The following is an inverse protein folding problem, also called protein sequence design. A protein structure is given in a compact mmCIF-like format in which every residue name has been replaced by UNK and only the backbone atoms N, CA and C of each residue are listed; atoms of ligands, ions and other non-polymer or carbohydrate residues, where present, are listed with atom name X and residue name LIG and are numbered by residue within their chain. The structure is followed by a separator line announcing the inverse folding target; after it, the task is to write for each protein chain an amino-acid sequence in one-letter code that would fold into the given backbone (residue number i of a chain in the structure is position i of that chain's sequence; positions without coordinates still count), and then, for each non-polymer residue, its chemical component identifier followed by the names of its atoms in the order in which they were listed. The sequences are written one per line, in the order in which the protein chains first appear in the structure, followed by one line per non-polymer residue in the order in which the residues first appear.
data_IF_819304200431
#
_entry.id   IF_819304200431
#
_cell.length_a   1.000
_cell.length_b   1.000
_cell.length_c   1.000
_cell.angle_alpha   90.00
_cell.angle_beta   90.00
_cell.angle_gamma   90.00
#
_symmetry.space_group_name_H-M   'P 1'
#
loop_
_entity.id
_entity.type
_entity.pdbx_description
1 polymer ?
#
# COMPACT_ATOMS: atom_id res chain seq x y z
N UNK A 1 21.63 -5.29 15.94
CA UNK A 1 20.52 -4.16 15.12
C UNK A 1 19.47 -5.62 15.37
N UNK A 2 17.76 -4.94 15.92
CA UNK A 2 17.26 -5.10 15.83
C UNK A 2 16.80 -5.39 14.28
N UNK A 3 15.96 -6.84 14.02
CA UNK A 3 15.61 -7.22 12.73
C UNK A 3 14.69 -6.76 12.53
N UNK A 4 13.85 -6.14 11.34
CA UNK A 4 13.07 -5.67 11.30
C UNK A 4 12.30 -6.72 10.62
N UNK A 5 11.16 -6.89 11.54
CA UNK A 5 10.31 -8.36 11.07
C UNK A 5 9.30 -7.57 10.35
N UNK A 6 8.96 -8.12 9.43
CA UNK A 6 7.86 -7.63 7.77
C UNK A 6 7.16 -8.44 8.05
N UNK A 7 5.88 -8.02 7.64
CA UNK A 7 4.55 -8.42 7.83
C UNK A 7 3.93 -8.95 6.45
N UNK A 8 4.41 -9.93 5.91
CA UNK A 8 4.31 -10.47 4.54
C UNK A 8 3.22 -11.30 4.38
N UNK A 9 1.87 -11.15 3.31
CA UNK A 9 0.64 -11.38 3.34
C UNK A 9 0.84 -11.90 1.37
N UNK A 10 -0.17 -13.12 1.68
CA UNK A 10 -0.57 -12.95 -0.08
C UNK A 10 -1.50 -12.76 -0.29
N UNK A 11 -1.73 -12.01 -1.03
CA UNK A 11 -3.09 -11.44 -1.66
C UNK A 11 -3.90 -12.49 -2.55
N UNK A 12 -3.42 -13.19 -3.39
CA UNK A 12 -3.83 -13.71 -4.78
C UNK A 12 -2.88 -14.56 -5.08
N UNK A 13 -3.46 -16.22 -5.28
CA UNK A 13 -2.50 -16.92 -5.47
C UNK A 13 -3.29 -17.62 -7.16
N UNK A 14 -2.96 -17.50 -8.11
CA UNK A 14 -3.74 -18.02 -9.72
C UNK A 14 -3.18 -19.13 -10.08
N UNK A 15 -3.46 -19.72 -11.06
CA UNK A 15 -2.86 -20.63 -11.74
C UNK A 15 -2.97 -20.30 -13.14
N UNK A 16 -2.18 -19.90 -13.83
CA UNK A 16 -2.42 -19.93 -15.61
C UNK A 16 -1.36 -20.82 -16.41
N UNK A 17 -2.07 -20.60 -17.62
CA UNK A 17 -1.15 -21.65 -18.42
C UNK A 17 -0.93 -21.06 -19.93
N UNK A 18 -0.11 -21.28 -20.24
CA UNK A 18 0.47 -21.35 -21.72
C UNK A 18 -0.05 -22.20 -22.65
N UNK A 19 -0.79 -22.09 -23.53
CA UNK A 19 -1.59 -23.05 -24.55
C UNK A 19 -0.25 -22.94 -25.49
N UNK A 20 0.11 -24.08 -26.26
CA UNK A 20 1.10 -24.41 -27.51
C UNK A 20 0.20 -25.54 -28.07
N UNK A 21 0.83 -25.54 -29.22
CA UNK A 21 0.04 -26.11 -30.50
C UNK A 21 0.83 -27.94 -29.97
N UNK A 22 -0.48 -28.71 -29.29
CA UNK A 22 -0.22 -29.96 -28.43
C UNK A 22 -0.20 -30.17 -27.05
N UNK A 23 0.08 -28.67 -26.00
CA UNK A 23 0.25 -28.90 -25.09
C UNK A 23 -0.20 -27.99 -24.37
N UNK A 24 -0.30 -27.82 -22.73
CA UNK A 24 -0.75 -27.08 -22.07
C UNK A 24 0.34 -27.03 -20.55
N UNK A 25 1.08 -25.80 -20.82
CA UNK A 25 2.23 -25.62 -19.22
C UNK A 25 1.54 -24.56 -18.52
N UNK A 26 1.40 -25.06 -17.42
CA UNK A 26 0.88 -24.49 -16.18
C UNK A 26 1.91 -23.76 -15.54
N UNK A 27 1.57 -23.01 -15.04
CA UNK A 27 2.25 -21.72 -13.82
C UNK A 27 1.20 -21.47 -12.97
N UNK A 28 1.66 -20.61 -11.83
CA UNK A 28 1.48 -20.35 -10.96
C UNK A 28 2.02 -18.74 -10.46
N UNK A 29 1.49 -17.17 -10.42
CA UNK A 29 1.31 -16.36 -9.86
C UNK A 29 0.83 -16.14 -8.81
N UNK A 30 1.54 -15.95 -7.88
CA UNK A 30 1.49 -14.81 -6.80
C UNK A 30 1.37 -13.63 -6.37
N UNK A 31 0.30 -12.48 -6.07
CA UNK A 31 0.36 -11.38 -5.91
C UNK A 31 0.74 -11.36 -4.05
N UNK A 32 1.46 -10.62 -3.68
CA UNK A 32 2.30 -10.42 -2.34
C UNK A 32 2.17 -9.19 -1.99
N UNK A 33 1.76 -8.82 -0.52
CA UNK A 33 2.38 -7.55 -0.20
C UNK A 33 3.20 -7.28 0.79
N UNK A 34 4.58 -6.40 1.01
CA UNK A 34 5.56 -6.63 2.30
C UNK A 34 5.36 -5.52 2.90
N UNK A 35 5.44 -5.06 4.87
CA UNK A 35 5.35 -3.86 5.06
C UNK A 35 5.95 -4.05 6.53
N UNK A 36 6.64 -3.25 6.74
CA UNK A 36 6.88 -2.92 7.88
C UNK A 36 6.35 -2.61 9.25
N UNK A 37 5.11 -2.14 8.78
CA UNK A 37 3.99 -1.92 9.89
C UNK A 37 4.25 -0.71 10.10
N UNK A 38 5.49 -0.04 10.01
CA UNK A 38 5.41 1.58 10.23
C UNK A 38 5.52 2.71 8.54
N UNK A 39 4.71 2.20 7.70
CA UNK A 39 4.49 3.20 6.77
C UNK A 39 5.27 2.70 5.26
N UNK A 40 6.38 2.20 5.37
CA UNK A 40 6.74 0.81 4.52
C UNK A 40 5.79 -0.07 4.04
N UNK A 41 5.84 0.22 2.56
CA UNK A 41 5.03 -0.74 2.30
C UNK A 41 5.60 -1.62 0.44
N UNK A 42 5.63 -2.42 0.14
CA UNK A 42 5.35 -3.13 -1.24
C UNK A 42 4.51 -4.13 -1.85
N UNK A 43 4.51 -3.85 -3.57
CA UNK A 43 3.96 -4.91 -4.03
C UNK A 43 4.64 -5.53 -4.46
N UNK A 44 4.99 -7.38 -5.10
CA UNK A 44 5.14 -7.72 -5.85
C UNK A 44 4.17 -9.10 -6.14
N UNK A 45 5.24 -9.26 -7.77
CA UNK A 45 4.20 -10.21 -8.40
C UNK A 45 5.32 -11.25 -8.76
N UNK A 46 4.92 -12.48 -8.43
CA UNK A 46 5.96 -13.51 -8.52
C UNK A 46 5.34 -14.79 -9.24
N UNK A 47 5.72 -15.23 -10.42
CA UNK A 47 5.46 -16.55 -11.42
C UNK A 47 6.49 -17.30 -11.41
N UNK A 48 5.85 -18.81 -11.04
CA UNK A 48 6.80 -20.08 -11.17
C UNK A 48 6.22 -21.01 -11.37
N UNK A 49 6.82 -22.18 -11.19
CA UNK A 49 6.17 -23.43 -12.23
C UNK A 49 5.30 -24.34 -10.53
N UNK A 50 5.63 -23.84 -9.41
CA UNK A 50 5.37 -23.86 -8.02
C UNK A 50 5.32 -23.08 -7.65
N UNK A 51 3.91 -23.09 -6.76
CA UNK A 51 3.58 -22.20 -5.47
C UNK A 51 4.41 -21.52 -4.85
N UNK A 52 5.12 -22.36 -3.51
CA UNK A 52 6.17 -21.42 -2.75
C UNK A 52 6.97 -20.54 -3.38
N UNK A 53 7.86 -21.29 -4.76
CA UNK A 53 8.34 -20.51 -5.86
C UNK A 53 7.85 -19.37 -6.31
N UNK A 54 6.60 -19.21 -6.70
CA UNK A 54 6.10 -18.06 -7.07
C UNK A 54 6.08 -17.09 -5.79
N UNK A 55 5.42 -17.26 -4.54
CA UNK A 55 5.45 -16.77 -3.37
C UNK A 55 6.43 -15.99 -3.11
N UNK A 56 7.74 -16.72 -2.86
CA UNK A 56 9.41 -16.57 -2.30
C UNK A 56 9.96 -15.37 -3.56
N UNK A 57 9.32 -15.59 -4.91
CA UNK A 57 10.03 -14.57 -5.84
C UNK A 57 8.96 -12.94 -5.43
N UNK A 58 7.67 -13.28 -5.39
CA UNK A 58 6.87 -12.28 -4.87
C UNK A 58 7.16 -11.48 -3.93
N UNK A 59 7.66 -12.10 -2.57
CA UNK A 59 8.10 -11.29 -1.62
C UNK A 59 9.38 -10.76 -2.00
N UNK A 60 10.27 -11.09 -2.73
CA UNK A 60 12.17 -10.49 -3.35
C UNK A 60 11.65 -9.25 -4.00
N UNK A 61 10.47 -9.15 -4.78
CA UNK A 61 9.78 -8.31 -5.60
C UNK A 61 9.14 -6.80 -4.66
N UNK A 62 8.42 -7.59 -4.06
CA UNK A 62 7.74 -6.40 -2.97
C UNK A 62 8.42 -5.80 -1.79
N UNK A 63 9.83 -6.87 -1.43
CA UNK A 63 10.72 -5.90 -0.51
C UNK A 63 11.39 -5.21 -1.54
N UNK A 64 12.02 -5.22 -2.41
CA UNK A 64 12.56 -3.88 -3.71
C UNK A 64 11.29 -3.39 -3.65
N UNK A 65 10.67 -2.92 -3.76
CA UNK A 65 9.83 -2.02 -4.59
C UNK A 65 8.98 -1.54 -3.42
N UNK A 66 9.69 -1.77 -2.32
CA UNK A 66 9.32 -0.83 -0.80
C UNK A 66 9.15 0.50 -0.63
N UNK A 67 8.07 1.40 -0.62
CA UNK A 67 8.13 2.93 -0.42
C UNK A 67 7.86 3.31 0.90
N UNK A 68 8.33 4.20 1.33
CA UNK A 68 7.78 4.59 2.42
C UNK A 68 6.59 5.77 2.47
N UNK A 69 5.42 5.75 2.72
CA UNK A 69 3.92 6.50 2.42
C UNK A 69 3.94 7.39 4.09
N UNK A 70 3.23 8.57 3.31
CA UNK A 70 3.08 9.31 4.75
C UNK A 70 2.09 9.39 5.14
N UNK A 71 2.16 9.01 6.54
CA UNK A 71 0.97 8.69 7.21
C UNK A 71 0.86 10.09 8.34
N UNK A 72 -0.25 10.15 9.03
CA UNK A 72 -0.55 10.97 10.22
C UNK A 72 -1.31 10.51 11.32
N UNK A 73 -0.66 9.83 12.02
CA UNK A 73 -0.96 8.83 13.23
C UNK A 73 -0.93 7.36 12.11
N UNK A 74 -2.19 7.13 12.70
CA UNK A 74 -2.40 5.51 12.19
C UNK A 74 -3.55 5.89 10.86
N UNK A 75 -3.29 6.92 10.20
CA UNK A 75 -4.31 6.86 8.91
C UNK A 75 -3.50 7.92 8.11
N UNK A 76 -4.00 7.84 6.88
CA UNK A 76 -3.71 8.47 5.60
C UNK A 76 -3.62 10.11 5.97
N UNK A 77 -2.52 10.86 5.14
CA UNK A 77 -2.75 12.59 5.48
C UNK A 77 -3.85 13.08 4.38
N UNK A 78 -4.33 12.63 3.79
CA UNK A 78 -5.49 12.91 2.80
C UNK A 78 -6.21 12.20 2.29
N UNK A 79 -7.22 12.79 1.68
CA UNK A 79 -7.95 11.93 0.86
C UNK A 79 -7.79 11.65 -0.98
N UNK A 80 -7.02 10.36 -1.42
CA UNK A 80 -6.53 10.64 -2.21
C UNK A 80 -7.28 8.99 -3.77
N UNK A 81 -6.87 9.12 -4.53
CA UNK A 81 -7.68 8.47 -5.76
C UNK A 81 -6.16 8.04 -6.76
N UNK A 82 -6.00 6.69 -6.73
CA UNK A 82 -5.09 5.75 -7.58
C UNK A 82 -5.45 5.37 -8.01
N UNK A 83 -4.93 5.21 -9.70
CA UNK A 83 -5.58 4.93 -10.78
C UNK A 83 -4.65 3.94 -11.27
N UNK A 84 -4.67 2.71 -12.18
CA UNK A 84 -3.73 2.17 -12.81
C UNK A 84 -4.92 1.00 -13.68
N UNK A 85 -4.12 0.70 -14.85
CA UNK A 85 -5.02 0.41 -15.75
C UNK A 85 -6.85 0.63 -16.17
N UNK A 86 -7.55 -0.02 -15.68
CA UNK A 86 -8.96 0.33 -15.60
C UNK A 86 -9.40 0.49 -14.17
N UNK A 87 -8.54 -0.08 -13.04
CA UNK A 87 -8.88 0.20 -11.91
C UNK A 87 -8.85 1.37 -10.95
N UNK A 88 -9.33 1.80 -9.73
CA UNK A 88 -9.28 2.83 -9.76
C UNK A 88 -9.65 2.40 -8.47
N UNK A 89 -8.72 3.01 -7.06
CA UNK A 89 -9.29 3.03 -5.59
C UNK A 89 -9.48 4.44 -5.07
N UNK A 90 -10.40 4.74 -4.11
CA UNK A 90 -10.29 6.21 -3.26
C UNK A 90 -10.24 5.47 -2.12
N UNK A 91 -8.93 6.25 -1.27
CA UNK A 91 -8.21 6.16 0.23
C UNK A 91 -8.47 7.42 0.67
N UNK A 92 -9.42 7.45 1.74
CA UNK A 92 -9.83 8.00 2.63
C UNK A 92 -9.76 8.35 4.14
N UNK A 93 -8.73 8.98 4.97
CA UNK A 93 -8.50 8.73 6.34
C UNK A 93 -10.02 9.17 7.10
N UNK A 94 -9.83 8.48 8.22
CA UNK A 94 -10.94 8.31 9.16
C UNK A 94 -10.24 8.85 10.53
N UNK A 95 -11.29 9.04 11.34
CA UNK A 95 -11.13 8.76 12.82
C UNK A 95 -10.39 7.66 13.79
N UNK A 96 -9.18 7.96 14.64
CA UNK A 96 -9.24 6.88 15.25
C UNK A 96 -10.23 5.68 15.67
N UNK A 97 -10.32 4.81 15.89
CA UNK A 97 -11.36 3.53 16.13
C UNK A 97 -12.15 3.24 15.12
N UNK A 98 -11.65 3.50 13.80
CA UNK A 98 -12.93 3.19 13.12
C UNK A 98 -12.60 1.89 12.35
N UNK A 99 -11.20 1.66 12.36
CA UNK A 99 -10.69 0.68 11.56
C UNK A 99 -10.22 0.69 9.95
N UNK A 100 -9.59 -0.70 9.72
CA UNK A 100 -9.63 -0.59 8.24
C UNK A 100 -10.65 -1.19 7.51
N UNK A 101 -11.15 -0.30 6.87
CA UNK A 101 -13.05 -0.44 5.91
C UNK A 101 -12.70 -0.84 4.71
N UNK A 102 -12.13 -1.38 3.86
CA UNK A 102 -11.47 -1.72 2.66
C UNK A 102 -11.78 -3.04 2.05
N UNK A 103 -11.92 -3.21 0.46
CA UNK A 103 -11.76 -4.27 -0.12
C UNK A 103 -10.86 -5.50 -0.09
N UNK A 104 -10.64 -6.57 -0.38
CA UNK A 104 -9.64 -7.98 0.45
C UNK A 104 -8.36 -7.21 0.17
N UNK A 105 -7.92 -6.52 -0.69
CA UNK A 105 -6.57 -6.34 -1.87
C UNK A 105 -6.17 -5.07 -0.79
N UNK A 106 -6.71 -4.52 -1.18
CA UNK A 106 -6.77 -2.63 -0.52
C UNK A 106 -6.43 -2.90 1.00
N UNK A 107 -7.22 -3.61 1.64
CA UNK A 107 -7.02 -3.69 3.41
C UNK A 107 -5.63 -4.36 3.84
N UNK A 108 -5.06 -5.50 2.90
CA UNK A 108 -4.04 -6.23 3.21
C UNK A 108 -2.82 -5.61 3.01
N UNK A 109 -2.91 -4.23 1.99
CA UNK A 109 -1.63 -3.40 1.65
C UNK A 109 -1.91 -2.18 2.98
N UNK A 110 -3.29 -1.49 3.26
CA UNK A 110 -2.93 -0.97 4.18
C UNK A 110 -2.67 -1.21 5.76
N UNK A 111 -3.25 -2.74 6.15
CA UNK A 111 -2.71 -2.70 7.43
C UNK A 111 -1.24 -3.37 7.16
N UNK A 112 -0.61 -3.74 6.11
CA UNK A 112 0.99 -4.20 6.05
C UNK A 112 1.76 -2.70 6.43
N UNK A 113 0.76 -1.63 5.60
CA UNK A 113 2.32 -0.55 6.18
C UNK A 113 1.49 0.03 7.10
N UNK A 114 0.98 -0.28 7.86
CA UNK A 114 0.44 -0.12 9.50
C UNK A 114 -0.67 1.06 9.55
N UNK A 115 -1.61 1.23 8.70
CA UNK A 115 -2.50 2.14 8.66
C UNK A 115 -3.63 1.35 9.52
N UNK A 116 -4.42 2.16 10.41
CA UNK A 116 -5.55 1.42 11.10
C UNK A 116 -6.50 1.77 11.00
N UNK A 117 -6.40 3.14 10.17
CA UNK A 117 -8.01 3.70 10.32
C UNK A 117 -8.00 4.38 8.86
N UNK A 118 -8.70 3.76 8.25
CA UNK A 118 -8.37 4.60 6.97
C UNK A 118 -9.96 3.64 6.45
N UNK A 119 -10.70 4.18 5.61
CA UNK A 119 -11.71 4.23 4.42
C UNK A 119 -11.44 3.69 2.77
N UNK A 120 -11.77 3.01 2.42
CA UNK A 120 -11.06 2.48 1.20
C UNK A 120 -12.22 1.94 -0.25
N UNK A 121 -12.25 2.67 -1.17
CA UNK A 121 -13.45 1.42 -2.10
C UNK A 121 -12.39 1.61 -3.32
N UNK A 122 -12.43 0.21 -3.76
CA UNK A 122 -11.85 -0.17 -5.30
C UNK A 122 -13.33 0.31 -6.19
N UNK A 123 -13.11 0.91 -7.28
CA UNK A 123 -13.76 1.31 -8.20
C UNK A 123 -13.16 0.67 -9.70
N UNK A 124 -14.21 0.92 -10.51
CA UNK A 124 -13.49 0.24 -11.93
C UNK A 124 -13.42 -1.21 -11.86
N UNK A 125 -12.56 -1.66 -12.42
CA UNK A 125 -11.96 -3.35 -12.76
C UNK A 125 -11.43 -3.75 -11.43
N UNK A 126 -12.14 -5.00 -11.24
CA UNK A 126 -11.80 -5.87 -9.83
C UNK A 126 -10.46 -6.68 -9.92
N UNK A 127 -9.98 -6.60 -11.07
CA UNK A 127 -8.60 -6.79 -10.75
C UNK A 127 -7.87 -6.88 -9.90
N UNK A 128 -7.25 -8.26 -9.41
CA UNK A 128 -6.32 -7.85 -7.88
C UNK A 128 -5.28 -6.91 -7.80
N UNK A 129 -4.27 -7.39 -9.19
CA UNK A 129 -2.88 -7.12 -9.75
C UNK A 129 -3.25 -5.47 -9.58
N UNK A 130 -4.05 -4.66 -10.63
CA UNK A 130 -4.76 -3.51 -11.08
C UNK A 130 -4.84 -2.91 -9.74
N UNK A 131 -5.65 -3.16 -9.15
CA UNK A 131 -6.53 -2.68 -7.72
C UNK A 131 -5.39 -2.30 -6.82
N UNK A 132 -3.93 -3.51 -6.44
CA UNK A 132 -3.32 -3.83 -5.78
C UNK A 132 -2.41 -2.51 -5.72
N UNK A 133 -1.99 -2.17 -7.50
CA UNK A 133 -1.08 -0.97 -8.28
C UNK A 133 -1.83 0.23 -8.02
N UNK A 134 -3.24 0.18 -7.88
CA UNK A 134 -4.33 1.57 -7.97
C UNK A 134 -4.12 1.79 -6.67
N UNK A 135 -3.95 1.34 -5.79
CA UNK A 135 -3.58 1.46 -4.08
C UNK A 135 -2.19 2.02 -4.08
N UNK A 136 -1.24 1.36 -4.47
CA UNK A 136 0.21 2.08 -4.31
C UNK A 136 0.22 3.37 -4.70
N UNK A 137 -0.42 3.68 -5.61
CA UNK A 137 -0.85 5.20 -6.68
C UNK A 137 -1.17 5.64 -5.75
N UNK A 138 -2.63 5.21 -4.87
CA UNK A 138 -2.77 6.28 -4.20
C UNK A 138 -2.26 6.60 -2.74
N UNK A 139 -1.55 5.88 -1.96
CA UNK A 139 -0.83 5.91 -1.14
C UNK A 139 0.64 6.90 -1.29
N UNK A 140 1.71 6.33 -2.46
CA UNK A 140 2.56 7.14 -2.80
C UNK A 140 2.25 8.71 -3.16
N UNK A 141 0.97 8.67 -3.79
CA UNK A 141 0.48 10.03 -4.31
C UNK A 141 0.34 10.77 -2.95
N UNK A 142 0.05 10.56 -1.94
CA UNK A 142 -0.10 11.24 -0.59
C UNK A 142 1.10 12.39 -0.53
N UNK A 143 0.64 13.24 -0.14
CA UNK A 143 1.41 14.89 0.02
C UNK A 143 1.42 15.25 1.03
N UNK A 144 2.99 15.56 1.53
CA UNK A 144 3.30 16.32 3.19
C UNK A 144 2.78 17.64 3.37
N UNK A 145 2.19 18.03 4.12
CA UNK A 145 1.28 18.77 4.47
C UNK A 145 2.59 20.02 3.86
N UNK A 146 3.71 20.15 4.57
CA UNK A 146 4.58 21.12 3.96
C UNK A 146 4.99 21.29 2.89
N UNK A 147 4.87 20.23 1.98
CA UNK A 147 4.63 20.32 0.56
C UNK A 147 3.87 21.13 0.13
N UNK A 148 2.99 21.13 0.11
CA UNK A 148 1.50 21.28 -0.06
C UNK A 148 1.74 23.23 0.22
N UNK A 149 1.47 23.52 1.90
CA UNK A 149 2.03 24.76 2.20
C UNK A 149 3.54 25.36 1.20
N UNK A 150 4.39 24.91 1.14
CA UNK A 150 5.61 25.74 0.34
C UNK A 150 5.07 25.93 -1.32
N UNK A 151 4.36 24.59 -1.95
CA UNK A 151 3.74 24.90 -3.32
C UNK A 151 2.75 26.18 -3.21
N UNK A 152 1.81 26.72 -2.13
CA UNK A 152 1.09 27.26 -1.82
C UNK A 152 1.35 28.77 -1.38
N UNK A 153 2.76 28.77 -1.16
CA UNK A 153 3.30 29.74 -0.17
C UNK A 153 2.18 30.38 0.92
N UNK A 154 1.89 29.22 1.52
CA UNK A 154 1.21 29.69 3.39
C UNK A 154 2.26 28.78 3.99
N UNK A 155 1.85 28.36 5.50
CA UNK A 155 2.52 28.09 6.44
C UNK A 155 1.49 26.80 6.50
N UNK A 156 2.12 25.56 7.22
CA UNK A 156 1.30 24.45 7.26
C UNK A 156 0.09 24.43 8.21
N UNK A 157 -0.03 25.25 9.08
CA UNK A 157 -0.97 25.34 10.07
C UNK A 157 -2.26 26.09 9.46
N UNK A 158 -2.27 26.63 7.84
CA UNK A 158 -2.98 27.18 7.07
C UNK A 158 -3.65 26.51 6.29
N UNK A 159 -3.33 25.05 6.14
CA UNK A 159 -3.64 24.21 5.00
C UNK A 159 -4.49 23.21 5.79
N UNK A 160 -3.52 22.18 6.69
CA UNK A 160 -3.85 21.46 7.38
C UNK A 160 -4.81 21.59 8.95
N UNK A 161 -5.70 21.29 8.69
CA UNK A 161 -6.45 20.72 10.52
C UNK A 161 -5.28 20.72 11.36
N UNK A 162 -5.41 21.37 12.47
CA UNK A 162 -4.73 20.83 13.94
C UNK A 162 -4.22 20.05 14.20
N UNK A 163 -5.33 19.16 14.21
CA UNK A 163 -5.15 17.76 14.51
C UNK A 163 -4.33 16.89 14.03
N UNK A 164 -4.52 17.27 12.70
CA UNK A 164 -3.84 16.27 11.42
C UNK A 164 -2.21 16.59 11.35
N UNK A 165 -2.13 17.63 11.31
CA UNK A 165 -0.49 18.41 11.25
C UNK A 165 -0.02 17.83 13.17
N UNK A 166 -0.75 18.23 14.15
CA UNK A 166 -0.11 17.31 14.95
C UNK A 166 0.20 15.61 14.90
N UNK A 167 -0.94 14.80 14.52
CA UNK A 167 -0.91 13.50 14.45
C UNK A 167 0.50 12.86 12.58
N UNK A 168 0.48 13.50 12.34
CA UNK A 168 1.91 13.88 11.12
C UNK A 168 2.76 14.15 11.55
N UNK A 169 3.12 15.42 12.34
CA UNK A 169 4.17 15.80 13.05
C UNK A 169 4.86 14.49 14.14
N UNK A 170 3.92 14.05 14.85
CA UNK A 170 4.31 12.92 15.61
C UNK A 170 4.93 11.62 15.34
N UNK A 171 4.08 11.42 14.18
CA UNK A 171 4.54 10.49 13.77
C UNK A 171 6.20 10.15 12.25
N UNK A 172 5.95 10.90 11.97
CA UNK A 172 7.65 11.71 10.97
C UNK A 172 8.79 11.86 12.48
N UNK A 173 8.19 12.31 13.92
CA UNK A 173 9.18 12.62 14.99
C UNK A 173 9.44 11.22 15.60
N UNK A 174 8.49 10.43 15.65
CA UNK A 174 8.81 8.39 16.36
C UNK A 174 9.70 7.89 14.90
N UNK A 175 9.27 7.90 13.60
CA UNK A 175 9.95 7.57 12.19
C UNK A 175 11.74 7.80 12.44
N UNK A 176 11.72 9.36 13.06
CA UNK A 176 13.44 10.07 13.08
C UNK A 176 13.61 8.97 14.58
N UNK A 177 13.32 8.95 15.26
CA UNK A 177 13.78 8.18 16.35
C UNK A 177 13.93 6.53 16.30
N UNK A 178 13.71 5.57 15.35
CA UNK A 178 13.33 4.37 15.24
C UNK A 178 14.43 4.14 13.88
N UNK A 179 15.05 5.21 13.07
CA UNK A 179 15.39 4.59 12.05
C UNK A 179 17.57 5.49 11.93
#
# INVERSE_FOLDING_TARGET
MAEVQYDERVITINRVAKVTKGAKRFSFTALVVVGDGNGRVGVGYGKAREVPSAIQKGMEAARKAMVLIPMAGQTVVHQAVGIHGASRVLIKPAAPGTGVIAGGAVRQILEAAGIRDALAKSLGSPTHINVAQAAMNALTGQRRPEQVAALRGKQAEEIAPPGLLAAYRSTEALRARNG
#
